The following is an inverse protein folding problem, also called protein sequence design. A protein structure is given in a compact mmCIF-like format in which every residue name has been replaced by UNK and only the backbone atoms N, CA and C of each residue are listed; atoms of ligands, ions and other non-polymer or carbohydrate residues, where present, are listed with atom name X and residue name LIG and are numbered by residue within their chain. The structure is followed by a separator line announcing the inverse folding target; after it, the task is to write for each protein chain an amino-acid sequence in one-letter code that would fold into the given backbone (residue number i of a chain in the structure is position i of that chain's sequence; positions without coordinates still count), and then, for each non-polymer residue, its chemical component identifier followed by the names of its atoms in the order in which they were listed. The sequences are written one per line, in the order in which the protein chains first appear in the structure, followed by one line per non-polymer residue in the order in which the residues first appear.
data_IF_544176774799
#
_entry.id   IF_544176774799
#
_cell.length_a   1.000
_cell.length_b   1.000
_cell.length_c   1.000
_cell.angle_alpha   90.00
_cell.angle_beta   90.00
_cell.angle_gamma   90.00
#
_symmetry.space_group_name_H-M   'P 1'
#
loop_
_entity.id
_entity.type
_entity.pdbx_description
1 polymer ?
#
# COMPACT_ATOMS: atom_id res chain seq x y z
N UNK A 1 0.12 -10.47 -3.24
CA UNK A 1 0.98 -9.31 -3.89
C UNK A 1 2.12 -9.17 -3.10
N UNK A 2 3.37 -9.48 -3.76
CA UNK A 2 4.34 -9.04 -3.01
C UNK A 2 5.31 -7.83 -2.40
N UNK A 3 4.54 -6.94 -2.79
CA UNK A 3 5.19 -5.18 -3.36
C UNK A 3 3.82 -5.28 -1.58
N UNK A 4 2.85 -5.22 -2.17
CA UNK A 4 2.36 -5.51 -0.28
C UNK A 4 2.76 -5.44 0.29
N UNK A 5 2.88 -6.52 0.22
CA UNK A 5 4.19 -7.73 1.66
C UNK A 5 5.07 -6.98 2.23
N UNK A 6 6.28 -6.77 1.27
CA UNK A 6 7.19 -6.72 2.15
C UNK A 6 7.03 -5.12 2.35
N UNK A 7 6.34 -4.51 1.92
CA UNK A 7 6.06 -3.10 2.84
C UNK A 7 4.99 -3.46 3.78
N UNK A 8 4.13 -4.19 4.49
CA UNK A 8 3.60 -4.34 5.47
C UNK A 8 5.18 -5.18 6.40
N UNK A 9 5.77 -5.73 6.02
CA UNK A 9 6.66 -6.51 7.01
C UNK A 9 7.93 -5.27 7.08
N UNK A 10 8.09 -4.03 6.05
CA UNK A 10 8.94 -3.08 6.54
C UNK A 10 7.92 -2.30 7.79
N UNK A 11 6.45 -1.78 7.70
CA UNK A 11 6.06 -1.34 8.97
C UNK A 11 6.09 -2.46 10.11
N UNK A 12 6.22 -3.85 10.15
CA UNK A 12 6.22 -4.81 11.00
C UNK A 12 4.68 -5.40 11.57
N UNK A 13 3.99 -4.41 12.28
CA UNK A 13 2.74 -4.98 12.92
C UNK A 13 1.84 -3.52 13.12
N UNK A 14 0.48 -3.51 12.83
CA UNK A 14 -0.08 -2.60 13.56
C UNK A 14 -1.01 -2.52 12.14
N UNK A 15 -1.76 -1.04 12.48
CA UNK A 15 -2.90 -0.93 11.08
C UNK A 15 -1.87 -0.55 9.83
N UNK A 16 -3.01 -1.09 9.19
CA UNK A 16 -3.07 -0.31 7.41
C UNK A 16 -3.96 -0.15 6.43
N UNK A 17 -3.76 1.05 6.02
CA UNK A 17 -4.99 1.52 5.49
C UNK A 17 -4.97 1.11 4.00
N UNK A 18 -6.01 0.33 3.21
CA UNK A 18 -5.50 0.92 1.65
C UNK A 18 -7.24 1.63 1.38
N UNK A 19 -7.01 2.24 0.15
CA UNK A 19 -7.55 3.10 -0.88
C UNK A 19 -7.55 2.93 -1.75
N UNK A 20 -8.34 3.34 -2.72
CA UNK A 20 -8.26 2.88 -4.39
C UNK A 20 -9.10 3.88 -5.26
N UNK A 21 -8.90 4.86 -6.14
CA UNK A 21 -9.34 5.18 -6.90
C UNK A 21 -10.50 4.59 -7.75
N UNK A 22 -11.37 4.94 -8.59
CA UNK A 22 -11.98 4.49 -9.67
C UNK A 22 -11.97 3.92 -10.62
N UNK A 23 -10.43 3.94 -11.48
CA UNK A 23 -10.02 2.69 -12.21
C UNK A 23 -10.30 1.62 -12.49
N UNK A 24 -10.76 0.81 -13.94
CA UNK A 24 -10.71 -0.31 -14.22
C UNK A 24 -9.33 -1.17 -13.70
N UNK A 25 -10.03 -1.96 -12.75
CA UNK A 25 -9.11 -3.39 -12.03
C UNK A 25 -8.51 -2.67 -11.00
N UNK A 26 -9.09 -1.50 -10.10
CA UNK A 26 -8.62 -1.28 -8.85
C UNK A 26 -8.68 -1.45 -7.81
N UNK A 27 -10.44 -2.11 -7.95
CA UNK A 27 -10.72 -3.25 -7.00
C UNK A 27 -9.96 -4.50 -6.77
N UNK A 28 -9.31 -5.22 -7.84
CA UNK A 28 -8.47 -6.42 -7.84
C UNK A 28 -7.51 -6.09 -7.61
N UNK A 29 -6.49 -5.29 -7.43
CA UNK A 29 -5.23 -4.61 -6.82
C UNK A 29 -5.56 -3.98 -5.71
N UNK A 30 -6.48 -3.47 -5.10
CA UNK A 30 -6.85 -3.31 -3.76
C UNK A 30 -7.33 -4.69 -3.10
N UNK A 31 -7.70 -6.02 -3.60
CA UNK A 31 -7.48 -7.27 -3.11
C UNK A 31 -6.23 -7.88 -2.58
N UNK A 32 -5.82 -7.93 -4.09
CA UNK A 32 -4.12 -8.31 -3.79
C UNK A 32 -3.15 -7.73 -3.31
N UNK A 33 -3.34 -6.43 -2.72
CA UNK A 33 -2.67 -5.15 -1.85
C UNK A 33 -3.41 -6.00 -0.36
N UNK A 34 -3.90 -5.45 0.27
CA UNK A 34 -4.89 -6.21 1.52
C UNK A 34 -4.47 -7.63 1.41
N UNK A 35 -4.73 -8.57 0.55
CA UNK A 35 -4.19 -9.74 0.79
C UNK A 35 -2.25 -9.55 1.09
N UNK A 36 -2.11 -9.15 0.55
CA UNK A 36 0.25 -9.54 0.77
C UNK A 36 0.14 -8.47 1.75
N UNK A 37 -0.58 -7.64 2.32
CA UNK A 37 -0.70 -6.45 3.54
C UNK A 37 -0.44 -7.60 5.00
N UNK A 38 -2.30 -8.42 4.79
CA UNK A 38 -2.43 -9.38 5.63
C UNK A 38 -1.46 -10.28 5.99
N UNK A 39 -1.14 -11.16 5.23
CA UNK A 39 0.30 -12.10 4.84
C UNK A 39 1.15 -11.77 6.15
N UNK A 40 1.32 -10.29 5.76
CA UNK A 40 2.92 -9.47 6.20
C UNK A 40 2.22 -9.22 7.87
N UNK A 41 1.02 -9.48 8.45
CA UNK A 41 0.72 -9.67 9.95
C UNK A 41 0.32 -8.00 10.03
N UNK A 42 -0.64 -7.03 9.09
CA UNK A 42 -0.66 -6.04 9.20
C UNK A 42 -2.33 -6.23 9.66
N UNK A 43 -3.24 -5.83 10.14
CA UNK A 43 -4.74 -5.07 10.24
C UNK A 43 -4.92 -4.45 9.27
N UNK A 44 -5.69 -4.75 8.18
CA UNK A 44 -6.15 -4.48 6.97
C UNK A 44 -7.16 -3.89 6.88
N UNK A 45 -7.46 -2.19 7.08
CA UNK A 45 -8.73 -1.30 6.57
C UNK A 45 -8.76 -0.92 5.43
N UNK A 46 -10.09 -1.95 4.69
CA UNK A 46 -10.43 -1.33 3.26
C UNK A 46 -11.23 -0.06 3.74
N UNK A 47 -11.02 1.00 2.65
CA UNK A 47 -11.83 2.33 3.12
C UNK A 47 -12.14 2.20 1.69
N UNK A 48 -12.41 1.58 0.58
CA UNK A 48 -12.65 1.62 -0.51
C UNK A 48 -12.23 2.52 -1.61
N UNK A 49 -13.96 3.32 -1.79
CA UNK A 49 -13.16 3.86 -2.80
C UNK A 49 -13.14 5.34 -2.46
N UNK A 50 -11.85 6.27 -2.40
CA UNK A 50 -11.89 7.50 -2.23
C UNK A 50 -10.34 7.81 -2.81
N UNK A 51 -10.09 10.01 -2.58
CA UNK A 51 -9.31 10.87 -3.26
C UNK A 51 -8.11 10.46 -2.06
N UNK A 52 -6.60 10.56 -2.85
CA UNK A 52 -5.65 9.99 -1.76
C UNK A 52 -5.59 11.00 -0.25
N UNK A 53 -6.20 12.52 -0.59
CA UNK A 53 -5.77 13.34 0.58
C UNK A 53 -7.23 12.87 1.56
N UNK A 54 -8.05 12.08 1.61
CA UNK A 54 -9.13 11.50 1.86
C UNK A 54 -7.98 10.18 3.00
N UNK A 55 -7.46 9.76 2.01
CA UNK A 55 -6.80 8.55 2.59
C UNK A 55 -5.57 8.85 3.97
N UNK A 56 -5.04 9.86 3.50
CA UNK A 56 -3.73 10.40 4.05
C UNK A 56 -4.58 11.10 5.38
N UNK A 57 -5.96 11.84 5.42
CA UNK A 57 -6.94 11.77 6.43
C UNK A 57 -7.42 11.37 7.55
N UNK A 58 -7.69 9.54 6.80
CA UNK A 58 -7.76 8.53 7.74
C UNK A 58 -6.42 8.37 8.50
N UNK A 59 -5.52 8.43 7.57
CA UNK A 59 -4.47 7.48 8.53
C UNK A 59 -3.83 8.58 9.96
N UNK A 60 -3.75 9.25 9.86
CA UNK A 60 -3.70 10.49 10.99
C UNK A 60 -4.87 10.17 11.71
N UNK A 61 -6.15 10.17 11.38
CA UNK A 61 -7.58 9.92 12.98
C UNK A 61 -7.68 8.59 13.10
N UNK A 62 -7.23 7.99 12.55
CA UNK A 62 -7.05 6.56 13.35
C UNK A 62 -5.44 6.03 13.87
N UNK A 63 -5.00 6.99 13.72
CA UNK A 63 -3.24 6.64 13.73
C UNK A 63 -2.76 5.23 13.58
N UNK A 64 -3.24 5.38 11.82
CA UNK A 64 -2.40 4.11 11.33
C UNK A 64 -1.11 4.15 11.05
N UNK A 65 -0.42 2.54 10.58
CA UNK A 65 0.59 2.96 10.83
C UNK A 65 1.57 3.27 9.21
N UNK A 66 0.39 3.14 8.22
CA UNK A 66 0.81 3.04 7.13
C UNK A 66 -0.16 3.28 5.78
N UNK A 67 -0.59 3.49 4.87
CA UNK A 67 -1.44 3.09 3.50
C UNK A 67 -1.19 2.90 2.66
N UNK A 68 -2.05 2.17 1.36
CA UNK A 68 -2.00 2.19 0.42
C UNK A 68 -2.81 3.03 -0.76
N UNK A 69 -2.43 3.51 -1.24
CA UNK A 69 -3.22 4.09 -2.39
C UNK A 69 -3.21 3.18 -3.81
N UNK A 70 -4.56 2.68 -4.56
CA UNK A 70 -4.26 2.29 -5.49
C UNK A 70 -4.87 3.04 -6.53
N UNK A 71 -3.97 3.85 -7.42
CA UNK A 71 -4.36 4.58 -8.45
C UNK A 71 -3.27 4.72 -9.36
N UNK A 72 -3.37 5.84 -10.62
CA UNK A 72 -2.62 5.93 -11.67
C UNK A 72 -2.67 7.74 -11.37
N UNK A 73 -2.78 7.94 -10.33
CA UNK A 73 -2.54 9.61 -10.46
C UNK A 73 -3.37 10.46 -11.36
N UNK A 74 -2.65 11.06 -12.23
CA UNK A 74 -2.67 11.64 -13.29
C UNK A 74 -2.45 10.89 -14.43
N UNK A 75 -1.72 9.84 -14.59
CA UNK A 75 -1.66 8.59 -15.42
C UNK A 75 -2.86 8.63 -16.10
N UNK A 76 -2.73 8.07 -17.94
CA UNK A 76 -3.71 7.87 -18.47
C UNK A 76 -4.62 6.76 -18.33
N UNK A 77 -5.61 6.60 -18.01
CA UNK A 77 -6.58 5.64 -17.21
C UNK A 77 -5.89 3.83 -17.52
N UNK A 78 -5.18 3.61 -18.48
CA UNK A 78 -4.54 2.34 -18.84
C UNK A 78 -3.58 2.06 -18.11
N UNK A 79 -2.97 3.35 -17.27
CA UNK A 79 -1.56 2.47 -16.32
C UNK A 79 -2.62 2.89 -14.67
N UNK A 80 -2.28 2.23 -13.60
CA UNK A 80 -2.36 1.51 -12.63
C UNK A 80 -1.14 0.66 -11.72
N UNK A 81 -1.05 1.55 -10.59
CA UNK A 81 -0.08 1.16 -9.44
C UNK A 81 -0.81 1.34 -7.88
N UNK A 82 0.78 0.98 -7.09
CA UNK A 82 -0.02 1.24 -5.82
C UNK A 82 1.43 2.49 -5.62
N UNK A 83 0.96 3.41 -4.58
CA UNK A 83 1.54 4.31 -3.83
C UNK A 83 1.33 4.22 -2.06
N UNK A 84 2.49 3.29 -1.82
CA UNK A 84 2.86 3.01 -0.34
C UNK A 84 2.87 4.69 0.64
N UNK A 85 1.81 4.88 1.57
CA UNK A 85 2.30 5.68 2.44
C UNK A 85 2.80 6.00 4.06
N UNK A 86 3.64 6.48 4.52
CA UNK A 86 3.79 6.52 5.98
C UNK A 86 2.66 7.42 6.98
N UNK A 87 3.06 6.75 8.35
CA UNK A 87 1.59 7.27 9.16
C UNK A 87 1.24 8.44 9.21
N UNK A 88 2.12 9.46 8.82
CA UNK A 88 2.21 11.20 8.57
C UNK A 88 1.84 11.40 7.02
N UNK A 89 1.15 10.45 6.23
CA UNK A 89 0.41 10.91 5.02
C UNK A 89 1.75 10.31 3.67
N UNK A 90 2.93 10.73 4.09
CA UNK A 90 4.47 10.96 3.41
C UNK A 90 4.39 9.87 2.27
N UNK A 91 4.39 9.92 1.04
CA UNK A 91 4.84 9.18 0.08
C UNK A 91 6.78 8.31 0.59
N UNK A 92 6.59 7.05 0.13
CA UNK A 92 7.86 6.32 -0.05
C UNK A 92 8.76 6.87 -0.66
N UNK A 93 10.12 7.50 -0.36
CA UNK A 93 11.14 7.63 -1.53
C UNK A 93 12.36 7.19 -0.44
N UNK A 94 13.49 7.43 -1.13
CA UNK A 94 14.72 7.10 -0.73
C UNK A 94 15.06 5.76 -0.05
N UNK A 95 15.99 6.29 1.28
CA UNK A 95 16.53 4.88 2.03
C UNK A 95 15.21 4.05 2.47
N UNK A 96 13.88 4.54 2.57
CA UNK A 96 12.72 3.89 2.73
C UNK A 96 12.02 3.12 1.94
N UNK A 97 12.19 3.62 0.29
CA UNK A 97 11.87 2.42 -0.70
C UNK A 97 13.15 1.45 -0.62
N UNK A 98 14.27 2.18 -0.82
CA UNK A 98 15.41 1.02 -0.72
C UNK A 98 15.40 0.08 0.00
N UNK A 99 15.09 0.48 1.36
CA UNK A 99 14.42 -0.84 2.35
C UNK A 99 13.26 -1.53 2.07
N UNK A 100 12.19 -1.23 1.65
CA UNK A 100 10.70 -1.85 1.04
C UNK A 100 11.67 -2.68 -0.19
N UNK A 101 12.67 -1.98 -1.18
CA UNK A 101 12.69 -2.78 -2.47
C UNK A 101 13.41 -4.05 -1.31
N UNK A 102 14.75 -4.25 -0.68
CA UNK A 102 15.56 -5.19 -0.60
C UNK A 102 14.37 -6.54 0.56
N UNK A 103 13.88 -6.25 1.15
CA UNK A 103 12.32 -6.63 1.52
C UNK A 103 11.30 -7.33 0.63
N UNK A 104 11.45 -6.82 -0.44
CA UNK A 104 10.75 -7.69 -1.58
C UNK A 104 11.65 -8.37 -2.62
N UNK A 105 12.75 -8.50 -3.03
CA UNK A 105 13.64 -8.92 -3.49
C UNK A 105 14.23 -10.12 -2.36
N UNK A 106 13.88 -10.15 -1.42
CA UNK A 106 13.89 -11.20 -0.52
C UNK A 106 13.10 -12.34 -0.41
N UNK A 107 11.63 -11.56 -0.43
CA UNK A 107 10.15 -12.51 -0.56
C UNK A 107 10.09 -13.37 -1.66
N UNK A 108 10.76 -12.21 -3.27
CA UNK A 108 10.77 -12.94 -4.30
C UNK A 108 12.02 -13.89 -4.75
N UNK A 109 13.34 -13.93 -4.19
CA UNK A 109 14.06 -14.88 -4.31
C UNK A 109 14.19 -16.30 -3.96
N UNK A 110 12.73 -16.14 -2.87
CA UNK A 110 12.48 -17.36 -2.39
C UNK A 110 11.53 -18.29 -2.51
N UNK A 111 11.05 -17.89 -3.91
CA UNK A 111 10.01 -18.09 -5.14
C UNK A 111 10.87 -19.07 -6.14
N UNK A 112 11.48 -18.23 -6.45
CA UNK A 112 12.71 -19.24 -7.49
C UNK A 112 13.65 -20.61 -7.45
#
# INVERSE_FOLDING_TARGET
MEVAKAFGQYLGKGIVCVGRDNRPGAVDISHAAASGLSTAGMKVIDLGILPTPELCFHLVRIKADGGVMITGSHLPIKYLGIIPLLKDGSGVYGKVGEAITKIYEKNTADLS
#
